data_IF_161276679089
#
_entry.id   IF_161276679089
#
_cell.length_a   1.000
_cell.length_b   1.000
_cell.length_c   1.000
_cell.angle_alpha   90.00
_cell.angle_beta   90.00
_cell.angle_gamma   90.00
#
_symmetry.space_group_name_H-M   'P 1'
#
loop_
_entity.id
_entity.type
_entity.pdbx_description
1 polymer ?
#
# COMPACT_ATOMS: atom_id res chain seq x y z
N UNK A 1 32.42 -0.27 3.08
CA UNK A 1 31.76 0.91 2.87
C UNK A 1 31.37 0.95 1.87
N UNK A 2 30.11 1.41 1.96
CA UNK A 2 29.07 1.35 0.87
C UNK A 2 29.32 2.73 -0.09
N UNK A 3 29.15 1.95 -1.30
CA UNK A 3 29.95 2.89 -2.33
C UNK A 3 28.82 3.92 -2.51
N UNK A 4 29.34 5.33 -3.45
CA UNK A 4 27.90 5.97 -3.41
C UNK A 4 27.38 5.48 -4.37
N UNK A 5 27.90 4.58 -5.30
CA UNK A 5 26.99 4.18 -6.12
C UNK A 5 25.98 3.14 -6.13
N UNK A 6 25.98 2.21 -4.94
CA UNK A 6 25.22 1.72 -4.06
C UNK A 6 24.23 2.30 -3.21
N UNK A 7 24.39 3.38 -2.90
CA UNK A 7 23.23 4.43 -2.38
C UNK A 7 22.26 4.91 -3.36
N UNK A 8 22.86 5.37 -4.41
CA UNK A 8 22.12 5.43 -5.64
C UNK A 8 21.14 4.72 -6.43
N UNK A 9 21.81 3.61 -6.13
CA UNK A 9 20.92 2.42 -6.83
C UNK A 9 19.65 1.80 -5.62
N UNK A 10 20.17 2.15 -4.89
CA UNK A 10 19.01 1.81 -3.46
C UNK A 10 17.84 2.57 -3.21
N UNK A 11 18.22 4.25 -3.79
CA UNK A 11 17.58 5.45 -4.08
C UNK A 11 16.40 5.18 -5.29
N UNK A 12 17.41 4.87 -6.48
CA UNK A 12 16.18 4.47 -7.53
C UNK A 12 15.17 3.03 -7.64
N UNK A 13 15.52 2.32 -6.44
CA UNK A 13 14.99 1.24 -6.46
C UNK A 13 13.72 1.68 -5.72
N UNK A 14 13.99 2.57 -4.46
CA UNK A 14 12.74 2.80 -3.77
C UNK A 14 12.12 4.17 -4.58
N UNK A 15 12.25 4.59 -6.00
CA UNK A 15 11.49 5.17 -6.52
C UNK A 15 10.43 4.65 -7.40
N UNK A 16 10.91 3.32 -7.65
CA UNK A 16 10.38 1.96 -8.48
C UNK A 16 10.70 1.71 -9.63
N UNK A 17 11.80 1.85 -9.75
CA UNK A 17 12.96 1.63 -10.57
C UNK A 17 13.16 -0.06 -10.03
N UNK A 18 12.37 -1.44 -11.18
CA UNK A 18 12.62 -2.63 -10.49
C UNK A 18 14.10 -3.41 -10.61
N UNK A 19 14.57 -2.78 -11.76
CA UNK A 19 15.66 -3.51 -12.31
C UNK A 19 17.42 -2.88 -11.55
N UNK A 20 17.84 -3.85 -10.50
CA UNK A 20 19.25 -2.75 -10.42
C UNK A 20 20.13 -3.05 -11.41
N UNK A 21 20.16 -3.88 -12.59
CA UNK A 21 21.53 -4.12 -13.71
C UNK A 21 20.77 -3.00 -14.65
N UNK A 22 19.66 -2.49 -14.99
CA UNK A 22 18.86 -1.69 -15.79
C UNK A 22 19.98 -0.09 -14.65
N UNK A 23 19.41 0.33 -13.91
CA UNK A 23 19.62 1.25 -12.84
C UNK A 23 21.54 1.16 -12.74
N UNK A 24 22.28 0.01 -12.49
CA UNK A 24 23.44 0.03 -12.64
C UNK A 24 24.15 0.79 -14.35
N UNK A 25 23.71 0.00 -15.13
CA UNK A 25 23.55 0.79 -16.65
C UNK A 25 23.17 2.16 -16.73
N UNK A 26 22.23 2.62 -16.10
CA UNK A 26 22.10 4.03 -16.37
C UNK A 26 23.01 5.22 -15.62
N UNK A 27 23.09 4.73 -14.40
CA UNK A 27 23.84 5.24 -13.36
C UNK A 27 25.14 5.62 -13.94
N UNK A 28 25.99 3.92 -14.71
CA UNK A 28 27.26 4.37 -15.55
C UNK A 28 27.44 5.34 -16.70
N UNK A 29 26.13 5.10 -17.62
CA UNK A 29 26.08 6.48 -18.17
C UNK A 29 25.99 8.22 -17.85
N UNK A 30 25.01 8.02 -16.96
CA UNK A 30 24.93 9.13 -16.65
C UNK A 30 25.79 9.73 -15.48
N UNK A 31 27.04 9.32 -15.28
CA UNK A 31 28.46 9.63 -14.98
C UNK A 31 27.63 9.53 -13.15
N UNK A 32 27.20 8.41 -12.36
CA UNK A 32 26.81 8.18 -10.80
C UNK A 32 25.42 9.84 -10.73
N UNK A 33 25.38 10.43 -12.10
CA UNK A 33 23.91 11.81 -11.19
C UNK A 33 22.96 10.55 -11.64
N UNK A 34 21.87 11.22 -10.37
CA UNK A 34 20.46 10.68 -10.64
C UNK A 34 19.56 11.07 -11.07
N UNK A 35 19.69 12.57 -11.29
CA UNK A 35 18.58 12.98 -12.09
C UNK A 35 18.44 12.46 -13.80
N UNK A 36 20.22 12.86 -14.17
CA UNK A 36 20.46 12.27 -15.85
C UNK A 36 19.94 10.54 -15.69
N UNK A 37 20.21 9.35 -14.72
CA UNK A 37 20.36 8.33 -14.78
C UNK A 37 18.80 8.51 -14.58
N UNK A 38 17.86 8.78 -13.76
CA UNK A 38 16.07 8.52 -14.24
C UNK A 38 15.46 9.20 -15.85
N UNK A 39 16.55 10.52 -16.26
CA UNK A 39 16.52 10.41 -17.29
C UNK A 39 16.40 9.65 -18.64
N UNK A 40 17.25 8.97 -18.40
CA UNK A 40 17.38 7.96 -19.49
C UNK A 40 16.73 6.50 -19.01
N UNK A 41 16.33 6.07 -17.61
CA UNK A 41 15.17 5.27 -17.24
C UNK A 41 14.01 5.25 -17.86
N UNK A 42 13.64 7.02 -17.66
CA UNK A 42 12.22 7.63 -18.21
C UNK A 42 11.82 7.62 -19.59
N UNK A 43 13.39 8.13 -20.54
CA UNK A 43 13.03 8.15 -21.78
C UNK A 43 13.37 7.17 -23.19
N UNK A 44 13.98 5.89 -22.20
CA UNK A 44 14.20 4.30 -23.17
C UNK A 44 13.09 3.37 -23.03
N UNK A 45 11.31 3.88 -23.05
CA UNK A 45 10.26 2.72 -23.32
C UNK A 45 9.39 3.79 -23.84
N UNK A 46 9.69 3.87 -25.33
CA UNK A 46 8.53 3.68 -26.36
C UNK A 46 7.74 2.77 -26.53
N UNK A 47 8.20 1.71 -26.03
CA UNK A 47 7.43 0.07 -26.48
C UNK A 47 7.61 -0.97 -25.06
N UNK A 48 8.09 -0.54 -23.73
CA UNK A 48 7.79 -2.00 -22.55
C UNK A 48 6.71 -2.02 -22.54
N UNK A 49 5.29 -2.46 -23.43
CA UNK A 49 4.11 -2.93 -23.20
C UNK A 49 3.96 -3.74 -22.25
N UNK A 50 3.11 -2.90 -21.36
CA UNK A 50 2.73 -4.08 -20.41
C UNK A 50 1.75 -4.74 -20.90
N UNK A 51 2.41 -5.86 -22.13
CA UNK A 51 1.30 -7.03 -22.48
C UNK A 51 0.30 -7.62 -21.20
N UNK A 52 -0.33 -6.33 -21.50
CA UNK A 52 -1.91 -6.91 -20.68
C UNK A 52 -2.70 -7.71 -22.45
N UNK A 53 -2.61 -9.08 -22.39
CA UNK A 53 -3.27 -9.39 -23.34
C UNK A 53 -4.91 -9.36 -23.37
N UNK A 54 -5.09 -9.14 -24.39
CA UNK A 54 -6.93 -8.36 -24.32
C UNK A 54 -7.28 -10.00 -24.26
N UNK A 55 -8.06 -10.56 -22.86
CA UNK A 55 -8.82 -12.00 -23.24
C UNK A 55 -9.45 -11.29 -23.89
N UNK A 56 -10.19 -11.40 -25.47
CA UNK A 56 -10.68 -11.47 -26.58
C UNK A 56 -11.27 -13.05 -26.90
N UNK A 57 -12.58 -12.55 -26.86
CA UNK A 57 -13.79 -14.16 -27.33
C UNK A 57 -13.75 -15.07 -26.97
N UNK A 58 -14.82 -15.75 -26.67
CA UNK A 58 -15.18 -17.37 -27.17
C UNK A 58 -15.68 -17.33 -28.57
N UNK A 59 -15.96 -18.36 -29.01
CA UNK A 59 -17.05 -19.45 -28.24
C UNK A 59 -16.16 -20.92 -28.56
N UNK A 60 -17.07 -22.36 -27.98
CA UNK A 60 -17.05 -23.12 -28.03
C UNK A 60 -16.96 -24.26 -29.36
N UNK A 61 -17.21 -25.50 -29.44
CA UNK A 61 -18.16 -26.75 -28.21
C UNK A 61 -17.38 -28.12 -28.74
N UNK A 62 -17.71 -28.59 -27.44
CA UNK A 62 -17.78 -30.77 -27.70
C UNK A 62 -17.02 -31.38 -26.74
N UNK A 63 -17.79 -32.30 -26.45
CA UNK A 63 -17.59 -33.76 -26.17
C UNK A 63 -16.29 -34.09 -25.14
N UNK A 64 -16.33 -34.67 -24.50
CA UNK A 64 -17.48 -35.80 -23.51
C UNK A 64 -16.77 -36.91 -22.67
N UNK A 65 -17.53 -37.48 -21.86
CA UNK A 65 -17.94 -38.71 -21.08
C UNK A 65 -16.32 -39.39 -20.12
N UNK A 66 -17.25 -39.92 -19.47
CA UNK A 66 -16.61 -40.82 -18.59
C UNK A 66 -14.91 -41.28 -17.99
N UNK A 67 -15.41 -41.90 -16.86
CA UNK A 67 -14.02 -42.24 -15.90
C UNK A 67 -13.68 -41.38 -14.29
N UNK A 68 -14.48 -41.89 -13.68
CA UNK A 68 -13.93 -42.97 -12.53
C UNK A 68 -12.76 -43.13 -11.87
N UNK A 69 -13.15 -42.58 -10.09
CA UNK A 69 -11.66 -42.27 -9.51
C UNK A 69 -10.99 -43.10 -9.63
N UNK A 70 -9.91 -42.92 -8.69
CA UNK A 70 -8.56 -43.82 -7.86
C UNK A 70 -7.17 -43.10 -7.97
N UNK A 71 -6.76 -43.27 -6.99
CA UNK A 71 -5.74 -42.99 -6.60
C UNK A 71 -4.40 -42.65 -6.96
N UNK A 72 -3.79 -41.77 -6.62
CA UNK A 72 -2.42 -41.35 -6.19
C UNK A 72 -1.11 -40.97 -6.86
N UNK A 73 -1.05 -39.73 -6.67
CA UNK A 73 0.79 -39.62 -7.52
C UNK A 73 0.62 -37.46 -6.97
N UNK A 74 1.74 -37.45 -6.04
CA UNK A 74 2.39 -36.96 -5.88
C UNK A 74 3.18 -35.94 -6.42
N UNK A 75 3.07 -34.43 -5.75
CA UNK A 75 4.41 -33.88 -6.15
C UNK A 75 3.50 -32.47 -5.49
N UNK A 76 4.07 -31.96 -4.34
CA UNK A 76 5.91 -31.17 -4.04
C UNK A 76 5.38 -29.49 -4.49
N UNK A 77 6.00 -28.57 -3.17
CA UNK A 77 6.40 -27.20 -3.10
C UNK A 77 4.91 -26.89 -2.04
N UNK A 78 5.75 -25.95 -1.26
CA UNK A 78 5.60 -24.72 -0.82
C UNK A 78 4.43 -25.09 0.25
N UNK A 79 5.04 -24.83 1.23
CA UNK A 79 3.87 -24.49 2.52
C UNK A 79 3.38 -23.08 2.49
N UNK A 80 2.07 -23.13 1.53
CA UNK A 80 1.61 -21.74 2.05
C UNK A 80 -0.26 -22.00 2.37
N UNK A 81 -0.17 -21.41 3.93
CA UNK A 81 -2.16 -21.46 4.11
C UNK A 81 -2.34 -20.72 3.90
N UNK A 82 -3.19 -21.25 3.11
CA UNK A 82 -4.03 -20.43 2.33
C UNK A 82 -4.65 -18.76 3.70
N UNK A 83 -4.69 -17.83 2.74
CA UNK A 83 -5.16 -16.75 3.40
C UNK A 83 -6.13 -16.75 4.48
N UNK A 84 -6.89 -16.35 5.27
CA UNK A 84 -8.03 -16.49 6.45
C UNK A 84 -8.76 -16.00 5.04
N UNK A 85 -10.26 -16.93 4.98
CA UNK A 85 -11.23 -16.24 4.82
C UNK A 85 -11.58 -14.72 5.56
N UNK A 86 -12.19 -14.44 4.04
CA UNK A 86 -13.00 -12.67 4.86
C UNK A 86 -13.64 -12.91 5.73
N UNK A 87 -14.12 -13.89 6.21
CA UNK A 87 -15.26 -14.00 7.26
C UNK A 87 -14.76 -14.44 8.56
N UNK A 88 -13.24 -14.58 8.26
CA UNK A 88 -12.78 -15.09 9.79
C UNK A 88 -12.09 -13.61 10.54
N UNK A 89 -11.52 -13.11 9.39
CA UNK A 89 -11.66 -11.74 10.75
C UNK A 89 -12.67 -10.39 10.96
N UNK A 90 -13.43 -10.85 10.19
CA UNK A 90 -14.78 -9.71 10.31
C UNK A 90 -15.67 -10.70 12.18
N UNK A 91 -15.49 -11.25 12.60
CA UNK A 91 -16.29 -12.28 13.47
C UNK A 91 -15.05 -12.31 15.32
N UNK A 92 -13.48 -11.58 14.75
CA UNK A 92 -12.88 -11.30 15.74
C UNK A 92 -13.38 -10.24 16.90
N UNK A 93 -14.07 -9.30 15.92
CA UNK A 93 -14.27 -7.60 16.31
C UNK A 93 -14.93 -7.45 17.22
N UNK A 94 -15.73 -8.47 17.93
CA UNK A 94 -17.01 -8.65 19.12
C UNK A 94 -16.33 -9.30 20.08
N UNK A 95 -14.77 -9.01 20.87
CA UNK A 95 -14.52 -9.28 22.24
C UNK A 95 -13.92 -7.77 22.73
N UNK A 96 -15.12 -6.68 23.48
CA UNK A 96 -14.36 -5.84 24.47
C UNK A 96 -13.30 -5.49 23.91
N UNK A 97 -12.96 -3.87 24.08
CA UNK A 97 -12.35 -3.48 24.44
C UNK A 97 -12.52 -1.69 24.87
N UNK A 98 -13.51 -2.22 26.19
CA UNK A 98 -14.52 -1.17 27.31
C UNK A 98 -12.93 -0.17 27.90
N UNK A 99 -12.58 0.51 26.91
CA UNK A 99 -11.55 1.33 27.32
C UNK A 99 -10.50 2.53 26.37
N UNK A 100 -11.66 2.69 25.42
CA UNK A 100 -11.71 3.90 24.96
C UNK A 100 -11.92 5.18 25.46
N UNK A 101 -11.42 5.66 26.55
CA UNK A 101 -11.59 7.00 27.28
C UNK A 101 -12.05 8.33 26.88
N UNK A 102 -13.43 7.93 26.61
CA UNK A 102 -13.78 9.18 26.35
C UNK A 102 -13.72 10.47 27.50
N UNK A 103 -13.41 10.17 28.24
CA UNK A 103 -13.80 10.89 29.70
C UNK A 103 -12.21 11.46 30.26
N UNK A 104 -11.65 12.45 29.14
CA UNK A 104 -10.82 13.46 28.94
C UNK A 104 -10.77 14.78 28.97
N UNK A 105 -11.71 15.15 27.89
CA UNK A 105 -12.08 16.34 27.26
C UNK A 105 -13.57 16.13 26.82
N UNK A 106 -13.94 17.48 26.66
CA UNK A 106 -15.52 18.40 25.92
C UNK A 106 -15.52 17.44 24.84
N UNK A 107 -16.89 16.55 24.82
CA UNK A 107 -17.31 15.91 23.71
C UNK A 107 -17.56 16.67 22.10
N UNK A 108 -16.20 17.38 21.95
CA UNK A 108 -16.03 18.61 21.08
C UNK A 108 -14.93 18.14 20.38
N UNK A 109 -15.12 18.41 19.06
CA UNK A 109 -14.33 18.18 17.98
C UNK A 109 -12.65 19.21 18.07
N UNK A 110 -11.63 18.70 18.45
CA UNK A 110 -10.80 19.32 18.57
C UNK A 110 -10.00 20.25 17.43
N UNK A 111 -10.26 21.51 16.87
CA UNK A 111 -10.91 22.03 16.08
C UNK A 111 -9.43 23.02 16.05
N UNK A 112 -8.67 23.48 16.97
CA UNK A 112 -6.94 23.65 17.21
C UNK A 112 -6.21 22.87 16.39
N UNK A 113 -6.54 21.20 16.66
CA UNK A 113 -5.67 19.92 16.01
C UNK A 113 -6.24 20.49 14.21
N UNK A 114 -7.11 20.43 14.48
CA UNK A 114 -8.25 20.70 12.88
C UNK A 114 -6.98 21.89 11.94
N UNK A 115 -6.62 23.36 12.77
CA UNK A 115 -6.43 24.09 12.14
C UNK A 115 -4.67 24.31 11.55
N UNK A 116 -4.31 23.42 12.75
CA UNK A 116 -2.85 22.91 12.58
C UNK A 116 -2.60 21.98 11.11
N UNK A 117 -3.14 20.93 10.87
CA UNK A 117 -3.28 19.66 10.03
C UNK A 117 -3.76 20.91 8.77
N UNK A 118 -4.87 21.75 8.54
CA UNK A 118 -5.18 22.59 7.60
C UNK A 118 -4.31 23.64 7.20
N UNK A 119 -2.95 24.57 7.64
CA UNK A 119 -1.85 24.59 8.28
C UNK A 119 -1.18 24.07 7.39
N UNK A 120 -0.35 22.66 7.68
CA UNK A 120 0.44 22.15 6.96
C UNK A 120 0.44 21.20 5.75
N UNK A 121 -1.28 21.23 5.77
CA UNK A 121 -1.17 20.31 4.18
C UNK A 121 -1.31 21.85 2.89
N UNK A 122 -2.10 23.08 3.54
CA UNK A 122 -2.32 24.13 2.70
C UNK A 122 -0.16 24.89 2.42
N UNK A 123 0.46 24.23 2.95
CA UNK A 123 1.87 24.75 2.94
C UNK A 123 2.84 23.60 2.43
N UNK A 124 2.81 22.68 1.93
CA UNK A 124 3.27 21.58 1.15
C UNK A 124 4.21 20.82 2.52
N UNK A 125 3.92 21.10 3.79
CA UNK A 125 4.43 20.53 4.55
C UNK A 125 3.99 19.04 4.60
N UNK A 126 3.87 18.10 4.25
CA UNK A 126 3.56 16.33 3.95
C UNK A 126 3.66 15.44 5.09
N UNK A 127 5.01 15.95 6.10
CA UNK A 127 5.13 15.42 7.48
C UNK A 127 3.83 15.24 8.25
N UNK A 128 2.74 14.92 8.41
CA UNK A 128 2.13 15.10 9.30
C UNK A 128 2.24 14.22 10.77
N UNK A 129 1.97 14.60 11.47
CA UNK A 129 2.16 14.27 13.06
C UNK A 129 0.77 13.55 13.69
N UNK A 130 1.14 12.12 13.41
CA UNK A 130 0.37 10.83 13.48
C UNK A 130 -0.37 9.98 14.74
N UNK A 131 0.61 10.57 15.67
CA UNK A 131 0.29 9.69 17.05
C UNK A 131 -0.93 9.46 17.30
N UNK A 132 -1.27 9.31 18.47
CA UNK A 132 -2.65 9.07 19.00
C UNK A 132 -2.61 10.52 20.33
N UNK A 133 -1.41 11.14 20.46
CA UNK A 133 -1.76 12.46 21.17
C UNK A 133 -1.06 13.87 20.06
N UNK A 134 -1.41 13.31 19.13
CA UNK A 134 -0.80 14.40 17.93
C UNK A 134 -2.06 14.70 16.97
N UNK A 135 -1.93 15.69 16.37
CA UNK A 135 -2.96 16.29 16.11
C UNK A 135 -3.65 15.68 15.44
N UNK A 136 -3.44 14.56 14.17
CA UNK A 136 -4.30 13.90 13.55
C UNK A 136 -4.74 12.90 14.54
N UNK A 137 -3.84 12.08 15.94
CA UNK A 137 -4.55 11.39 16.53
C UNK A 137 -5.92 11.59 17.16
N UNK A 138 -5.74 12.89 17.36
CA UNK A 138 -6.66 13.89 18.68
C UNK A 138 -7.95 13.81 17.46
N UNK A 139 -7.58 14.21 16.00
CA UNK A 139 -8.84 14.91 15.50
C UNK A 139 -9.94 13.23 15.22
N UNK A 140 -9.10 12.19 14.94
CA UNK A 140 -9.32 10.84 14.50
C UNK A 140 -10.43 10.20 15.74
N UNK A 141 -9.65 10.31 16.59
CA UNK A 141 -10.24 9.66 18.50
C UNK A 141 -12.03 10.75 18.17
N UNK A 142 -11.45 11.88 18.29
CA UNK A 142 -12.90 12.92 18.32
C UNK A 142 -13.92 12.24 17.42
N UNK A 143 -13.47 12.16 16.19
CA UNK A 143 -14.55 12.26 14.75
C UNK A 143 -15.10 10.94 15.54
N UNK A 144 -14.05 9.44 15.41
CA UNK A 144 -14.90 8.36 16.25
C UNK A 144 -15.83 8.20 17.15
N UNK A 145 -15.44 9.17 18.10
CA UNK A 145 -16.45 9.29 19.47
C UNK A 145 -17.55 9.99 18.72
N UNK A 146 -17.64 10.71 18.00
CA UNK A 146 -18.67 11.81 17.60
C UNK A 146 -19.79 10.69 16.59
N UNK A 147 -19.12 10.31 15.66
CA UNK A 147 -19.48 8.93 14.45
C UNK A 147 -20.59 8.24 15.91
N UNK A 148 -19.74 7.51 16.79
CA UNK A 148 -20.23 6.45 17.36
C UNK A 148 -21.63 7.35 18.19
N UNK A 149 -21.60 8.83 18.70
CA UNK A 149 -22.91 9.16 19.53
C UNK A 149 -24.07 9.97 18.50
N UNK A 150 -23.84 9.54 17.47
CA UNK A 150 -24.66 10.08 15.99
C UNK A 150 -24.69 11.42 15.92
N UNK A 151 -23.13 12.48 16.32
CA UNK A 151 -23.09 13.76 16.72
C UNK A 151 -22.32 14.18 15.33
N UNK A 152 -22.49 13.56 14.17
CA UNK A 152 -21.34 13.80 13.16
C UNK A 152 -21.83 14.69 12.32
N UNK A 153 -23.59 15.03 12.01
CA UNK A 153 -24.04 15.98 11.12
C UNK A 153 -24.26 17.35 11.68
N UNK A 154 -23.03 17.75 11.97
CA UNK A 154 -22.60 19.79 12.10
C UNK A 154 -22.36 19.71 11.35
#
# INVERSE_FOLDING_TARGET
METEEEQHITTLLCMGFPDPDVIRKALRLAKNDINEAVALLTNESPGLGYGYEPMESGPAPGVGSTGDGESSGRTGTGGFDPPPAYHDVVDSERSNDENGNCSGGSMEFPTTNLYELESRVFTDHWSIPYKREESLGKCLIASTCLARHGLADR
#
